data_IF_673328661572
#
_entry.id   IF_673328661572
#
_cell.length_a   1.000
_cell.length_b   1.000
_cell.length_c   1.000
_cell.angle_alpha   90.00
_cell.angle_beta   90.00
_cell.angle_gamma   90.00
#
_symmetry.space_group_name_H-M   'P 1'
#
loop_
_entity.id
_entity.type
_entity.pdbx_description
1 polymer ?
#
# COMPACT_ATOMS: atom_id res chain seq x y z
N UNK A 1 14.62 -17.83 0.26
CA UNK A 1 13.54 -17.72 1.01
C UNK A 1 12.70 -16.58 1.32
N UNK A 2 11.33 -16.03 0.77
CA UNK A 2 10.79 -15.13 0.62
C UNK A 2 9.88 -15.40 2.04
N UNK A 3 10.46 -14.28 2.61
CA UNK A 3 10.31 -14.47 4.75
C UNK A 3 8.91 -13.62 4.31
N UNK A 4 8.93 -12.80 3.41
CA UNK A 4 7.61 -12.02 3.42
C UNK A 4 6.19 -12.77 3.78
N UNK A 5 5.93 -13.86 3.42
CA UNK A 5 4.86 -14.62 4.05
C UNK A 5 4.41 -14.52 5.10
N UNK A 6 4.79 -14.50 6.11
CA UNK A 6 4.91 -14.71 7.70
C UNK A 6 4.52 -13.35 7.94
N UNK A 7 4.14 -12.27 7.58
CA UNK A 7 3.51 -11.45 8.38
C UNK A 7 2.40 -11.19 7.45
N UNK A 8 1.04 -11.14 8.02
CA UNK A 8 -0.06 -10.86 7.60
C UNK A 8 -0.64 -9.55 7.19
N UNK A 9 0.20 -8.80 7.68
CA UNK A 9 0.41 -7.20 8.14
C UNK A 9 0.12 -6.48 7.00
N UNK A 10 0.96 -7.01 5.81
CA UNK A 10 0.70 -5.78 4.67
C UNK A 10 -1.02 -5.95 3.63
N UNK A 11 -1.68 -7.44 3.70
CA UNK A 11 -3.33 -7.46 3.53
C UNK A 11 -4.21 -6.85 4.88
N UNK A 12 -3.73 -6.76 5.94
CA UNK A 12 -4.61 -5.92 6.84
C UNK A 12 -4.50 -4.62 6.88
N UNK A 13 -2.89 -4.01 6.89
CA UNK A 13 -2.75 -2.53 5.73
C UNK A 13 -3.66 -1.75 5.13
N UNK A 14 -3.48 -3.01 3.79
CA UNK A 14 -4.03 -2.40 2.85
C UNK A 14 -5.98 -2.43 2.77
N UNK A 15 -6.40 -3.53 3.50
CA UNK A 15 -7.39 -3.52 3.76
C UNK A 15 -7.84 -2.51 4.90
N UNK A 16 -7.55 -1.74 5.75
CA UNK A 16 -7.63 -0.58 6.12
C UNK A 16 -8.05 0.50 5.41
N UNK A 17 -6.51 0.44 4.71
CA UNK A 17 -6.37 1.61 3.26
C UNK A 17 -7.64 1.72 2.71
N UNK A 18 -8.08 0.79 2.04
CA UNK A 18 -9.15 0.38 1.28
C UNK A 18 -10.85 1.16 2.12
N UNK A 19 -10.72 0.61 3.38
CA UNK A 19 -12.06 0.60 4.17
C UNK A 19 -12.22 2.36 4.38
N UNK A 20 -10.76 3.20 4.50
CA UNK A 20 -10.45 4.31 4.38
C UNK A 20 -10.97 5.04 3.59
N UNK A 21 -10.05 4.70 2.95
CA UNK A 21 -10.18 5.43 1.29
C UNK A 21 -11.74 5.49 0.87
N UNK A 22 -12.72 4.30 0.89
CA UNK A 22 -13.92 4.08 0.29
C UNK A 22 -14.47 4.90 1.16
N UNK A 23 -14.55 5.16 2.74
CA UNK A 23 -15.63 5.93 3.41
C UNK A 23 -15.18 7.72 2.62
N UNK A 24 -13.65 7.66 2.86
CA UNK A 24 -13.70 9.54 2.58
C UNK A 24 -14.23 9.35 1.10
N UNK A 25 -14.00 8.52 0.03
CA UNK A 25 -14.82 8.79 -1.58
C UNK A 25 -16.14 8.74 -1.25
N UNK A 26 -16.92 7.97 -0.12
CA UNK A 26 -18.13 7.80 0.10
C UNK A 26 -19.22 9.43 0.28
N UNK A 27 -18.13 9.71 1.26
CA UNK A 27 -18.86 11.08 1.83
C UNK A 27 -18.52 12.17 1.13
N UNK A 28 -17.10 12.11 0.16
CA UNK A 28 -16.98 13.56 -0.98
C UNK A 28 -18.00 13.15 -1.72
N UNK A 29 -17.77 11.99 -2.33
CA UNK A 29 -18.60 11.27 -3.55
C UNK A 29 -20.72 12.08 -3.65
N UNK A 30 -20.92 11.62 -2.38
CA UNK A 30 -22.08 12.46 -2.05
C UNK A 30 -22.81 13.81 -1.84
N UNK A 31 -21.77 14.45 -1.64
CA UNK A 31 -21.45 15.82 -1.48
C UNK A 31 -21.20 16.76 -2.84
N UNK A 32 -20.05 16.37 -3.56
CA UNK A 32 -19.75 16.65 -4.71
C UNK A 32 -21.14 16.22 -5.73
N UNK A 33 -21.49 15.27 -5.60
CA UNK A 33 -22.50 14.88 -6.29
C UNK A 33 -23.95 16.17 -6.76
N UNK A 34 -24.33 16.66 -5.82
CA UNK A 34 -25.23 17.68 -5.22
C UNK A 34 -24.63 19.15 -6.15
N UNK A 35 -23.31 18.78 -5.76
CA UNK A 35 -22.80 20.04 -6.29
C UNK A 35 -22.87 20.08 -8.07
N UNK A 36 -22.05 18.93 -8.53
CA UNK A 36 -22.34 18.92 -9.73
C UNK A 36 -23.33 19.19 -10.21
N UNK A 37 -24.73 18.78 -9.55
CA UNK A 37 -26.20 18.95 -10.20
C UNK A 37 -26.42 20.22 -10.19
N UNK A 38 -26.29 21.07 -9.14
CA UNK A 38 -26.21 22.26 -9.24
C UNK A 38 -25.43 23.15 -10.33
N UNK A 39 -24.69 22.37 -10.90
CA UNK A 39 -23.66 23.05 -11.73
C UNK A 39 -24.10 22.75 -12.82
N UNK A 40 -24.95 22.02 -13.63
CA UNK A 40 -25.98 21.19 -14.29
C UNK A 40 -24.79 20.19 -15.15
N UNK A 41 -24.02 19.34 -14.17
CA UNK A 41 -23.54 18.37 -14.96
C UNK A 41 -24.27 17.24 -14.19
N UNK A 42 -25.55 16.29 -14.82
CA UNK A 42 -26.11 15.48 -14.35
C UNK A 42 -25.45 14.00 -14.55
N UNK A 43 -24.87 13.66 -15.24
CA UNK A 43 -24.11 12.51 -15.91
C UNK A 43 -22.93 12.26 -15.07
N UNK A 44 -21.96 13.68 -14.34
CA UNK A 44 -20.90 13.43 -13.30
C UNK A 44 -21.98 13.00 -12.27
N UNK A 45 -22.59 13.55 -11.86
CA UNK A 45 -23.52 13.58 -10.43
C UNK A 45 -24.14 11.93 -10.32
N UNK A 46 -24.76 11.26 -11.31
CA UNK A 46 -24.93 9.93 -11.20
C UNK A 46 -23.84 9.38 -11.01
N UNK A 47 -22.48 9.19 -11.68
CA UNK A 47 -21.41 8.37 -11.73
C UNK A 47 -21.17 8.72 -10.47
N UNK A 48 -21.25 9.68 -9.78
CA UNK A 48 -20.34 9.77 -8.02
C UNK A 48 -21.38 9.13 -6.82
N UNK A 49 -22.91 9.26 -7.32
CA UNK A 49 -23.53 8.67 -6.69
C UNK A 49 -23.38 6.78 -7.08
N UNK A 50 -23.66 6.71 -8.39
CA UNK A 50 -23.13 5.11 -8.44
C UNK A 50 -21.53 4.72 -7.70
N UNK A 51 -20.93 5.59 -8.07
CA UNK A 51 -19.14 5.12 -7.08
C UNK A 51 -19.64 4.98 -5.54
N UNK A 52 -20.68 5.97 -4.71
CA UNK A 52 -20.51 6.44 -3.65
C UNK A 52 -22.01 5.19 -3.15
N UNK A 53 -22.57 4.40 -3.78
CA UNK A 53 -23.19 3.02 -3.83
C UNK A 53 -22.15 2.01 -3.71
N UNK A 54 -21.44 1.87 -4.90
CA UNK A 54 -20.23 0.84 -4.86
C UNK A 54 -19.41 0.62 -4.05
N UNK A 55 -19.07 2.04 -3.32
CA UNK A 55 -18.14 2.47 -1.88
C UNK A 55 -19.04 1.83 -0.54
N UNK A 56 -20.22 1.58 -0.46
CA UNK A 56 -20.78 0.76 0.58
C UNK A 56 -20.90 -0.36 0.39
N UNK A 57 -21.13 -1.17 -0.87
CA UNK A 57 -21.20 -2.16 -1.15
C UNK A 57 -19.87 -2.92 -0.89
N UNK A 58 -19.03 -2.07 -1.38
CA UNK A 58 -17.29 -2.70 -1.06
C UNK A 58 -17.07 -2.81 0.22
N UNK A 59 -17.58 -1.52 1.31
CA UNK A 59 -16.91 -1.46 2.72
C UNK A 59 -18.26 -2.61 3.57
N UNK A 60 -19.40 -3.32 3.07
CA UNK A 60 -20.13 -4.30 3.21
C UNK A 60 -19.09 -5.58 2.91
N UNK A 61 -18.30 -5.42 1.41
CA UNK A 61 -18.07 -7.13 1.84
C UNK A 61 -16.53 -6.88 2.30
N UNK A 62 -16.07 -5.57 2.42
CA UNK A 62 -14.43 -5.77 2.79
C UNK A 62 -14.30 -6.65 3.88
N UNK A 63 -14.97 -6.52 4.98
CA UNK A 63 -14.59 -7.64 6.08
C UNK A 63 -14.36 -8.92 5.67
N UNK A 64 -15.38 -9.83 4.71
CA UNK A 64 -15.12 -11.31 4.61
C UNK A 64 -14.43 -11.13 3.31
N UNK A 65 -14.21 -10.60 2.60
CA UNK A 65 -13.12 -10.82 1.07
C UNK A 65 -11.81 -10.94 1.15
N UNK A 66 -11.79 -12.45 0.87
CA UNK A 66 -10.18 -12.10 0.41
C UNK A 66 -9.01 -12.58 -1.09
N UNK A 67 -10.27 -11.63 -2.10
CA UNK A 67 -9.81 -10.81 -2.97
C UNK A 67 -9.67 -9.29 -3.16
N UNK A 68 -8.76 -9.15 -2.03
CA UNK A 68 -8.88 -7.57 -1.21
C UNK A 68 -8.00 -6.51 -3.27
N UNK A 69 -6.91 -7.42 -3.51
CA UNK A 69 -6.44 -6.89 -4.54
C UNK A 69 -7.25 -6.34 -5.89
N UNK A 70 -8.17 -7.14 -6.02
CA UNK A 70 -9.76 -6.92 -7.26
C UNK A 70 -10.51 -6.29 -7.04
N UNK A 71 -10.56 -5.89 -5.35
CA UNK A 71 -11.76 -4.95 -5.24
C UNK A 71 -10.76 -3.70 -5.01
N UNK A 72 -9.41 -3.32 -4.72
CA UNK A 72 -8.73 -2.84 -4.83
C UNK A 72 -8.64 -1.94 -6.36
N UNK A 73 -8.29 -2.63 -7.03
CA UNK A 73 -8.12 -2.21 -8.72
C UNK A 73 -9.35 -1.94 -9.40
N UNK A 74 -10.71 -2.85 -8.84
CA UNK A 74 -12.41 -1.97 -9.61
C UNK A 74 -12.01 -0.95 -8.78
N UNK A 75 -12.35 -0.04 -7.46
CA UNK A 75 -12.74 1.09 -6.91
C UNK A 75 -11.64 1.86 -7.72
N UNK A 76 -10.18 1.65 -7.73
CA UNK A 76 -9.47 2.48 -8.74
C UNK A 76 -9.70 3.22 -9.79
N UNK A 77 -10.16 1.81 -10.57
CA UNK A 77 -10.51 2.26 -11.95
C UNK A 77 -11.66 2.69 -12.35
N UNK A 78 -12.91 2.43 -11.00
CA UNK A 78 -13.92 3.36 -11.37
C UNK A 78 -14.14 4.94 -11.14
N UNK A 79 -13.07 5.09 -10.13
CA UNK A 79 -12.73 6.41 -9.31
C UNK A 79 -12.39 6.86 -10.72
N UNK A 80 -11.03 6.46 -11.64
CA UNK A 80 -10.23 7.38 -12.87
C UNK A 80 -11.32 7.31 -13.87
N UNK A 81 -12.35 6.45 -13.89
CA UNK A 81 -13.31 6.71 -14.83
C UNK A 81 -14.10 7.95 -14.80
N UNK A 82 -14.52 8.02 -13.49
CA UNK A 82 -15.39 9.52 -13.00
C UNK A 82 -14.41 11.21 -13.50
N UNK A 83 -12.93 11.09 -12.97
CA UNK A 83 -12.02 11.96 -13.14
C UNK A 83 -12.05 12.05 -14.33
N UNK A 84 -11.74 10.99 -15.33
CA UNK A 84 -11.79 11.46 -16.84
C UNK A 84 -13.05 12.09 -17.46
N UNK A 85 -14.08 11.52 -17.06
CA UNK A 85 -15.48 12.23 -17.48
C UNK A 85 -15.89 13.33 -17.10
N UNK A 86 -15.26 13.69 -15.68
CA UNK A 86 -15.05 14.89 -15.51
C UNK A 86 -13.94 16.25 -16.15
N UNK A 87 -12.97 15.37 -16.62
CA UNK A 87 -11.95 16.02 -17.27
C UNK A 87 -12.75 16.33 -18.52
N UNK A 88 -13.44 15.72 -19.06
CA UNK A 88 -14.16 16.09 -20.30
C UNK A 88 -15.34 17.02 -20.38
N UNK A 89 -15.85 16.84 -19.12
CA UNK A 89 -17.22 17.86 -18.94
C UNK A 89 -17.03 19.36 -18.65
N UNK A 90 -16.12 19.30 -17.33
CA UNK A 90 -16.10 20.57 -16.69
C UNK A 90 -15.20 21.27 -16.94
N UNK A 91 -15.74 22.61 -16.96
CA UNK A 91 -14.92 23.58 -17.38
C UNK A 91 -13.37 23.61 -16.77
N UNK A 92 -12.15 24.10 -17.39
CA UNK A 92 -11.40 24.46 -17.28
C UNK A 92 -11.19 25.12 -16.28
N UNK A 93 -11.55 26.02 -15.45
CA UNK A 93 -11.38 26.34 -14.12
C UNK A 93 -12.05 25.46 -12.91
N UNK A 94 -12.86 24.37 -13.05
CA UNK A 94 -13.46 23.46 -12.27
C UNK A 94 -12.32 23.09 -11.31
N UNK A 95 -12.78 22.90 -9.84
CA UNK A 95 -11.97 22.50 -8.64
C UNK A 95 -11.44 20.66 -9.51
N UNK A 96 -12.51 20.42 -10.81
CA UNK A 96 -12.16 18.87 -10.63
C UNK A 96 -11.40 18.37 -11.39
N UNK A 97 -10.13 19.19 -11.92
CA UNK A 97 -8.96 18.90 -11.90
C UNK A 97 -8.27 18.63 -11.16
N UNK A 98 -8.28 18.77 -9.69
CA UNK A 98 -7.62 18.57 -8.45
C UNK A 98 -6.79 17.34 -8.01
N UNK A 99 -8.62 16.13 -8.48
CA UNK A 99 -8.25 15.63 -8.05
C UNK A 99 -7.40 14.33 -8.97
N UNK A 100 -7.04 14.79 -10.13
CA UNK A 100 -5.81 13.88 -10.74
C UNK A 100 -4.73 13.64 -9.53
N UNK A 101 -4.20 14.51 -9.08
CA UNK A 101 -3.21 14.45 -7.66
C UNK A 101 -3.15 13.38 -6.88
N UNK A 102 -4.38 13.07 -6.37
CA UNK A 102 -4.64 12.36 -5.31
C UNK A 102 -3.92 11.01 -5.86
N UNK A 103 -4.29 10.24 -7.19
CA UNK A 103 -4.15 9.07 -7.88
C UNK A 103 -3.08 8.23 -7.70
N UNK A 104 -1.82 8.94 -7.56
CA UNK A 104 -0.43 8.71 -7.40
C UNK A 104 -0.34 8.17 -5.96
N UNK A 105 -0.88 8.75 -4.70
CA UNK A 105 -0.92 8.04 -3.62
C UNK A 105 -1.94 7.09 -3.31
N UNK A 106 -2.85 6.90 -4.02
CA UNK A 106 -3.92 5.51 -3.54
C UNK A 106 -3.80 4.39 -3.99
N UNK A 107 -3.18 4.75 -5.35
CA UNK A 107 -2.46 3.33 -6.10
C UNK A 107 -1.45 2.46 -5.61
N UNK A 108 -0.65 3.54 -5.38
CA UNK A 108 0.57 2.88 -4.48
C UNK A 108 0.07 2.36 -2.93
N UNK A 109 -0.66 3.07 -2.34
CA UNK A 109 -1.29 3.20 -0.83
C UNK A 109 -1.99 1.26 -1.34
N UNK A 110 -2.91 0.87 -1.99
CA UNK A 110 -3.89 -0.05 -2.48
C UNK A 110 -3.20 -1.27 -2.86
N UNK A 111 -2.63 -0.60 -4.06
CA UNK A 111 -2.10 -2.08 -4.89
C UNK A 111 -0.84 -2.25 -4.45
N UNK A 112 0.52 -1.49 -3.82
CA UNK A 112 1.39 -1.75 -3.41
C UNK A 112 2.49 -1.09 -4.71
N UNK A 113 3.82 -1.40 -4.44
CA UNK A 113 4.73 -0.99 -5.46
C UNK A 113 4.80 -1.81 -6.61
N UNK A 114 4.57 -3.15 -6.60
CA UNK A 114 4.49 -3.91 -8.08
C UNK A 114 3.37 -3.78 -8.96
N UNK A 115 2.12 -3.53 -8.78
CA UNK A 115 0.85 -3.21 -9.38
C UNK A 115 0.63 -1.47 -9.12
N UNK A 116 0.60 -1.00 -8.37
CA UNK A 116 0.96 0.37 -8.20
C UNK A 116 1.54 1.60 -9.55
N UNK A 117 2.87 1.38 -9.38
CA UNK A 117 3.31 1.47 -10.43
C UNK A 117 3.21 1.77 -12.00
N UNK A 118 2.31 0.61 -12.49
CA UNK A 118 1.62 0.37 -13.49
C UNK A 118 0.33 0.85 -13.90
N UNK A 119 -0.65 0.89 -12.67
CA UNK A 119 -1.37 1.24 -12.71
C UNK A 119 -1.14 3.07 -13.08
N UNK A 120 -0.90 3.31 -11.93
CA UNK A 120 -0.66 4.85 -11.82
C UNK A 120 -0.01 5.46 -13.23
N UNK A 121 1.01 4.38 -13.89
CA UNK A 121 1.14 4.91 -15.88
C UNK A 121 0.14 4.90 -16.06
N UNK A 122 -0.72 3.86 -16.55
CA UNK A 122 -1.72 4.53 -17.09
C UNK A 122 -3.00 5.16 -16.81
N UNK A 123 -2.88 5.64 -15.57
CA UNK A 123 -3.57 6.80 -14.97
C UNK A 123 -2.90 7.72 -15.55
N UNK A 124 -1.54 8.47 -15.57
CA UNK A 124 -0.90 9.85 -15.90
C UNK A 124 -1.21 9.78 -17.52
N UNK A 125 -0.44 8.78 -17.84
CA UNK A 125 -0.76 8.58 -19.72
C UNK A 125 -2.18 8.94 -20.24
N UNK A 126 -3.35 8.52 -19.32
CA UNK A 126 -4.57 8.28 -19.84
C UNK A 126 -4.88 9.83 -19.59
N UNK A 127 -4.67 10.47 -18.40
CA UNK A 127 -5.64 11.44 -17.79
C UNK A 127 -4.88 13.13 -19.02
N UNK A 128 -3.37 12.66 -18.48
CA UNK A 128 -2.97 13.82 -19.62
C UNK A 128 -2.85 14.02 -21.02
N UNK A 129 -2.91 13.08 -21.22
CA UNK A 129 -3.51 12.82 -22.97
C UNK A 129 -5.08 12.88 -22.70
N UNK A 130 -6.02 12.92 -22.13
CA UNK A 130 -7.56 13.66 -22.16
C UNK A 130 -6.99 14.69 -21.84
N UNK A 131 -6.52 15.60 -21.27
CA UNK A 131 -6.24 17.28 -20.58
C UNK A 131 -5.42 17.78 -21.88
N UNK A 132 -4.50 16.77 -23.21
CA UNK A 132 -4.17 17.90 -23.54
C UNK A 132 -4.98 18.03 -25.25
N UNK A 133 -5.57 16.54 -25.64
CA UNK A 133 -6.61 16.61 -26.37
C UNK A 133 -7.94 18.08 -25.85
N UNK A 134 -8.50 18.06 -24.67
CA UNK A 134 -8.94 18.82 -24.08
C UNK A 134 -8.54 20.21 -24.35
N UNK A 135 -7.19 20.26 -23.80
CA UNK A 135 -6.83 21.70 -24.32
C UNK A 135 -6.54 22.34 -25.53
N UNK A 136 -6.34 21.54 -26.58
CA UNK A 136 -6.18 21.63 -27.89
C UNK A 136 -7.28 22.12 -28.71
N UNK A 137 -8.82 21.60 -28.13
CA UNK A 137 -9.80 21.69 -28.83
C UNK A 137 -10.46 23.07 -28.12
N UNK A 138 -9.45 23.78 -27.11
CA UNK A 138 -9.86 24.94 -26.24
C UNK A 138 -9.25 26.09 -26.71
N UNK A 139 -8.79 25.78 -28.23
CA UNK A 139 -7.95 27.63 -28.67
C UNK A 139 -7.29 28.43 -27.66
N UNK A 140 -6.51 27.94 -26.77
CA UNK A 140 -5.74 29.36 -26.09
C UNK A 140 -4.92 29.32 -25.51
N UNK A 141 -3.77 30.12 -25.53
CA UNK A 141 -2.12 29.80 -24.99
C UNK A 141 -2.19 30.07 -23.02
N UNK A 142 -2.99 29.77 -22.77
CA UNK A 142 -3.19 30.56 -21.10
C UNK A 142 -3.11 28.96 -21.00
N UNK A 143 -3.82 27.58 -21.56
CA UNK A 143 -3.62 26.45 -21.30
C UNK A 143 -3.06 25.51 -21.41
N UNK A 144 -1.62 26.23 -21.83
CA UNK A 144 -0.29 25.18 -22.02
C UNK A 144 0.14 25.06 -20.93
N UNK A 145 -0.02 26.49 -20.14
CA UNK A 145 0.92 26.16 -18.81
C UNK A 145 0.27 25.50 -18.08
N UNK A 146 -0.61 25.17 -18.03
CA UNK A 146 -1.88 24.33 -17.36
C UNK A 146 -1.06 23.18 -17.31
N UNK A 147 -1.23 22.25 -18.72
CA UNK A 147 -0.45 21.05 -19.08
C UNK A 147 0.50 20.96 -18.39
N UNK A 148 1.49 21.71 -18.29
CA UNK A 148 2.61 21.56 -17.79
C UNK A 148 3.10 21.51 -16.21
N UNK A 149 2.33 22.69 -15.87
CA UNK A 149 1.68 22.45 -14.44
C UNK A 149 1.76 21.04 -13.69
N UNK A 150 -0.01 20.78 -14.25
CA UNK A 150 -0.42 19.12 -13.58
C UNK A 150 1.11 17.84 -14.41
N UNK A 151 1.31 18.09 -14.91
CA UNK A 151 2.41 17.11 -15.47
C UNK A 151 3.47 16.91 -14.59
N UNK A 152 4.07 18.44 -14.48
CA UNK A 152 5.10 18.35 -13.23
C UNK A 152 4.98 17.83 -11.99
N UNK A 153 3.17 18.62 -11.18
CA UNK A 153 2.73 17.77 -10.13
C UNK A 153 2.45 16.24 -9.91
N UNK A 154 2.03 15.64 -11.25
CA UNK A 154 1.55 14.33 -11.47
C UNK A 154 2.99 13.90 -11.34
N UNK A 155 4.48 14.28 -11.60
CA UNK A 155 5.85 13.44 -11.87
C UNK A 155 6.39 13.26 -10.79
N UNK A 156 5.88 14.59 -9.94
CA UNK A 156 6.89 14.58 -8.44
C UNK A 156 5.69 13.88 -7.61
N UNK A 157 4.82 13.78 -7.38
CA UNK A 157 3.91 13.07 -6.99
C UNK A 157 4.13 11.69 -6.89
N UNK A 158 4.39 11.40 -8.36
CA UNK A 158 4.90 9.81 -8.63
C UNK A 158 5.55 9.60 -8.36
N UNK A 159 7.16 10.20 -8.20
CA UNK A 159 7.70 10.35 -7.75
C UNK A 159 8.21 9.66 -6.40
N UNK A 160 7.84 10.61 -5.90
CA UNK A 160 7.38 10.88 -4.10
C UNK A 160 6.61 10.03 -3.73
N UNK A 161 5.54 9.71 -4.12
CA UNK A 161 4.77 8.15 -3.82
C UNK A 161 5.58 6.89 -3.88
N UNK A 162 6.31 7.02 -4.94
CA UNK A 162 7.63 5.71 -5.19
C UNK A 162 8.57 5.21 -3.85
N UNK A 163 8.97 6.70 -3.89
CA UNK A 163 10.11 6.77 -2.69
C UNK A 163 9.53 6.53 -1.49
N UNK A 164 8.37 7.00 -1.66
CA UNK A 164 7.92 6.46 0.05
C UNK A 164 7.29 5.24 0.24
N UNK A 165 6.49 4.88 -0.44
CA UNK A 165 6.62 2.89 -0.29
C UNK A 165 7.43 2.24 -0.40
N UNK A 166 8.89 2.56 -1.30
CA UNK A 166 10.02 2.09 -1.24
C UNK A 166 10.67 1.93 -0.08
N UNK A 167 10.78 3.02 1.35
CA UNK A 167 11.36 3.22 2.41
C UNK A 167 10.16 2.12 3.40
N UNK A 168 8.89 2.42 3.08
CA UNK A 168 7.63 1.38 4.29
C UNK A 168 8.61 0.17 4.13
N UNK A 169 8.01 0.03 2.45
CA UNK A 169 8.41 -1.51 2.62
C UNK A 169 10.14 -2.11 3.14
N UNK A 170 11.14 -1.02 3.01
CA UNK A 170 12.36 -1.39 3.52
C UNK A 170 12.30 -1.56 4.93
N UNK A 171 11.27 -0.58 5.47
CA UNK A 171 11.74 -0.60 7.00
C UNK A 171 10.87 -1.35 7.63
N UNK A 172 9.98 -1.80 7.02
CA UNK A 172 8.63 -3.23 7.47
C UNK A 172 9.88 -4.43 7.68
N UNK A 173 10.49 -4.51 6.18
CA UNK A 173 11.47 -5.33 6.21
C UNK A 173 12.76 -5.14 7.14
N UNK A 174 13.02 -4.08 8.12
CA UNK A 174 14.33 -4.19 9.17
C UNK A 174 13.28 -4.46 10.17
N UNK A 175 12.53 -4.15 10.47
CA UNK A 175 11.79 -4.21 11.64
C UNK A 175 11.36 -5.50 12.20
N UNK A 176 10.99 -6.12 11.25
CA UNK A 176 10.37 -7.89 11.28
C UNK A 176 12.26 -8.15 11.71
N UNK A 177 13.49 -7.93 10.57
CA UNK A 177 14.39 -8.61 11.22
C UNK A 177 14.55 -8.51 12.69
N UNK A 178 14.61 -6.97 13.14
CA UNK A 178 15.39 -6.92 14.86
C UNK A 178 14.06 -7.76 15.23
N UNK A 179 12.92 -8.14 14.82
CA UNK A 179 12.07 -8.48 16.09
C UNK A 179 12.16 -9.95 15.74
N UNK A 180 13.11 -10.78 14.98
CA UNK A 180 13.41 -11.94 14.64
C UNK A 180 14.39 -12.39 15.43
N UNK A 181 15.65 -11.62 15.76
CA UNK A 181 16.58 -12.08 15.89
C UNK A 181 16.73 -11.43 17.52
N UNK A 182 17.57 -12.55 18.40
CA UNK A 182 18.32 -12.05 19.39
C UNK A 182 19.05 -11.04 19.89
N UNK A 183 18.86 -10.19 20.60
CA UNK A 183 19.93 -9.05 20.70
C UNK A 183 21.21 -9.40 20.75
N UNK A 184 21.34 -10.20 22.13
CA UNK A 184 22.36 -10.90 22.47
C UNK A 184 23.69 -11.80 21.58
N UNK A 185 23.01 -12.61 21.29
CA UNK A 185 23.49 -13.82 19.86
C UNK A 185 23.77 -13.42 18.14
N UNK A 186 22.25 -12.57 17.81
CA UNK A 186 21.85 -12.26 16.66
C UNK A 186 21.55 -13.24 16.37
N UNK A 187 21.50 -14.35 16.78
CA UNK A 187 20.24 -15.87 15.68
C UNK A 187 18.77 -15.84 16.31
N UNK A 188 18.20 -16.01 15.54
CA UNK A 188 16.41 -16.40 15.23
C UNK A 188 16.32 -16.78 16.59
N UNK A 189 15.06 -15.45 17.06
CA UNK A 189 14.69 -15.94 18.37
C UNK A 189 13.24 -17.07 18.31
N UNK A 190 12.86 -17.15 19.42
CA UNK A 190 11.43 -18.12 19.80
C UNK A 190 10.23 -17.59 18.94
N UNK A 191 10.47 -16.43 18.75
CA UNK A 191 9.44 -16.18 17.93
C UNK A 191 9.36 -16.45 16.49
N UNK A 192 10.61 -16.25 16.01
CA UNK A 192 10.53 -16.80 14.52
C UNK A 192 10.62 -18.21 13.98
N UNK A 193 10.84 -19.00 15.32
CA UNK A 193 10.48 -20.55 14.79
C UNK A 193 9.20 -21.17 14.43
N UNK A 194 8.16 -20.57 14.85
CA UNK A 194 6.66 -20.96 14.69
C UNK A 194 6.23 -20.69 13.58
N UNK A 195 6.77 -19.24 12.85
CA UNK A 195 6.52 -19.10 11.20
C UNK A 195 7.51 -20.35 10.06
N UNK A 196 9.03 -20.34 10.36
CA UNK A 196 9.52 -21.77 9.89
C UNK A 196 8.96 -22.59 9.98
N UNK A 197 8.60 -23.30 11.19
CA UNK A 197 8.04 -24.63 11.25
C UNK A 197 7.23 -24.57 10.67
N UNK A 198 6.13 -23.79 10.42
CA UNK A 198 4.82 -23.61 9.52
C UNK A 198 4.93 -23.82 8.06
N UNK A 199 5.98 -23.22 7.16
CA UNK A 199 6.76 -23.12 6.02
C UNK A 199 6.95 -24.38 5.84
N UNK A 200 8.18 -24.78 6.38
CA UNK A 200 8.82 -26.38 6.63
C UNK A 200 7.99 -27.15 6.41
N UNK A 201 6.66 -27.05 6.98
CA UNK A 201 5.95 -28.22 7.42
C UNK A 201 5.10 -28.42 5.68
N UNK A 202 4.85 -27.12 5.14
CA UNK A 202 4.30 -27.22 3.93
C UNK A 202 4.90 -27.27 2.82
N UNK A 203 6.31 -27.19 2.71
CA UNK A 203 6.98 -27.20 1.83
C UNK A 203 8.00 -28.70 1.64
N UNK A 204 8.33 -29.22 2.65
CA UNK A 204 8.84 -30.66 2.91
C UNK A 204 8.28 -31.59 2.38
N UNK A 205 8.02 -32.60 1.66
CA UNK A 205 7.70 -34.00 1.27
C UNK A 205 8.51 -34.91 2.47
N UNK A 206 9.19 -34.52 3.42
CA UNK A 206 9.96 -35.37 4.42
C UNK A 206 9.01 -35.28 5.62
N UNK A 207 10.04 -35.92 6.39
CA UNK A 207 10.62 -36.08 8.38
C UNK A 207 11.31 -34.81 8.90
N UNK A 208 10.51 -33.67 9.32
CA UNK A 208 11.10 -32.99 10.31
C UNK A 208 11.73 -33.50 11.24
N UNK A 209 12.93 -32.69 11.83
CA UNK A 209 13.87 -32.89 12.99
C UNK A 209 13.70 -31.59 14.26
N UNK A 210 13.92 -31.66 15.40
CA UNK A 210 13.82 -30.15 15.92
C UNK A 210 15.09 -30.66 17.13
N UNK A 211 16.13 -30.19 17.18
CA UNK A 211 16.83 -30.17 18.11
C UNK A 211 16.65 -29.23 18.93
N UNK A 212 16.58 -29.29 20.70
CA UNK A 212 16.90 -28.41 21.45
C UNK A 212 17.77 -28.90 22.62
N UNK A 213 18.95 -27.76 22.54
CA UNK A 213 20.11 -27.56 22.72
C UNK A 213 19.91 -26.53 24.51
N UNK A 214 20.62 -27.46 25.26
CA UNK A 214 20.39 -26.17 26.65
C UNK A 214 22.11 -26.02 27.51
N UNK A 215 22.48 -25.08 27.77
CA UNK A 215 23.47 -25.02 28.39
C UNK A 215 23.75 -25.48 29.92
N UNK A 216 24.64 -26.25 29.97
CA UNK A 216 24.75 -27.13 31.51
C UNK A 216 25.39 -25.68 31.90
N UNK A 217 24.82 -26.50 33.54
CA UNK A 217 25.71 -25.36 34.65
C UNK A 217 25.85 -24.10 33.97
N UNK A 218 25.05 -23.61 33.40
CA UNK A 218 25.14 -21.83 32.68
C UNK A 218 24.90 -20.36 34.18
N UNK A 219 24.22 -21.14 35.29
CA UNK A 219 23.87 -20.08 36.17
C UNK A 219 25.29 -20.31 36.62
N UNK A 220 26.36 -21.54 37.30
CA UNK A 220 27.36 -21.31 37.90
C UNK A 220 28.24 -20.39 36.89
N UNK A 221 28.21 -20.01 35.57
CA UNK A 221 29.42 -19.41 34.91
C UNK A 221 28.75 -17.58 35.39
N UNK A 222 27.37 -17.49 35.57
CA UNK A 222 27.00 -16.29 35.95
C UNK A 222 27.11 -15.79 37.77
N UNK A 223 27.29 -16.81 38.21
CA UNK A 223 27.54 -16.38 39.77
C UNK A 223 28.84 -16.37 39.84
N UNK A 224 29.89 -16.91 39.31
CA UNK A 224 31.35 -17.06 39.07
C UNK A 224 32.33 -16.00 38.76
N UNK A 225 31.66 -15.30 37.43
CA UNK A 225 32.50 -14.75 36.51
C UNK A 225 31.62 -13.76 36.05
N UNK A 226 30.33 -13.64 36.89
CA UNK A 226 29.11 -12.43 36.02
C UNK A 226 28.58 -12.38 34.93
N UNK A 227 27.50 -11.77 34.95
CA UNK A 227 26.54 -11.47 33.87
C UNK A 227 27.45 -11.92 32.24
N UNK A 228 28.13 -11.00 32.30
CA UNK A 228 29.20 -10.19 31.28
C UNK A 228 29.89 -11.69 30.37
N UNK A 229 30.24 -12.58 31.17
CA UNK A 229 31.22 -13.52 31.20
C UNK A 229 29.81 -14.60 30.65
N UNK A 230 29.13 -15.02 30.94
CA UNK A 230 27.55 -15.63 30.69
C UNK A 230 27.22 -15.38 29.23
N UNK A 231 26.88 -14.16 28.72
CA UNK A 231 26.76 -13.60 27.74
C UNK A 231 27.97 -13.58 26.56
N UNK A 232 29.05 -13.23 26.97
CA UNK A 232 30.13 -13.85 25.94
C UNK A 232 30.13 -15.47 25.51
N UNK A 233 29.86 -16.66 26.70
CA UNK A 233 29.22 -17.71 25.98
C UNK A 233 27.83 -18.25 25.39
N UNK A 234 27.36 -17.41 25.93
CA UNK A 234 25.96 -17.75 24.78
C UNK A 234 26.31 -16.80 23.31
N UNK A 235 27.14 -16.01 23.21
CA UNK A 235 27.31 -15.74 22.17
C UNK A 235 28.45 -16.49 21.23
N UNK A 236 29.08 -16.91 21.96
CA UNK A 236 30.19 -17.92 21.27
C UNK A 236 29.52 -19.89 21.06
N UNK A 237 28.34 -20.06 22.12
CA UNK A 237 27.53 -21.38 21.50
C UNK A 237 27.11 -20.71 20.19
N UNK A 238 26.49 -19.75 20.45
CA UNK A 238 25.81 -19.40 19.08
C UNK A 238 26.05 -19.25 17.92
N UNK A 239 27.42 -19.24 17.77
CA UNK A 239 28.49 -18.78 16.62
C UNK A 239 28.67 -20.53 15.88
N UNK A 240 29.27 -21.10 17.47
CA UNK A 240 29.65 -23.19 17.24
C UNK A 240 28.42 -23.73 16.67
N UNK A 241 27.23 -23.31 16.93
CA UNK A 241 26.20 -24.05 16.49
C UNK A 241 25.78 -23.71 14.82
#
# INVERSE_FOLDING_TARGET
MDLSQIWTDESEYRRVALKVSAWTIFCLGVLFSGFNWYMGLPLLSLMELAMAGFCLLLLYRLPTTSRLKEWSLCFLSLLFFIVLLGIWQARLSSILYSWLFIFPLLSYLLLGKRWGVGFNAVFIFGGMSLLLLRLVMLESELHFSLFINVGLCLSTLWIMSHVFESKRAEMVERLQLMAALDPLTSVYNRLHLEPVFNLLQQQMTGRLALLLVDVDHFKQINDNLGHDAGDRVLQQLARLL
#
